data_IF_844482145695
#
_entry.id   IF_844482145695
#
_cell.length_a   1.000
_cell.length_b   1.000
_cell.length_c   1.000
_cell.angle_alpha   90.00
_cell.angle_beta   90.00
_cell.angle_gamma   90.00
#
_symmetry.space_group_name_H-M   'P 1'
#
loop_
_entity.id
_entity.type
_entity.pdbx_description
1 polymer ?
#
# COMPACT_ATOMS: atom_id res chain seq x y z
N UNK A 1 11.19 5.07 56.15
CA UNK A 1 12.30 5.34 55.04
C UNK A 1 11.11 4.66 53.65
N UNK A 2 11.11 5.46 52.69
CA UNK A 2 9.69 5.63 51.63
C UNK A 2 10.29 4.49 50.56
N UNK A 3 9.76 3.40 50.12
CA UNK A 3 10.33 2.43 48.98
C UNK A 3 9.81 3.52 47.74
N UNK A 4 10.65 4.23 47.06
CA UNK A 4 10.63 4.27 45.76
C UNK A 4 10.25 3.60 44.90
N UNK A 5 8.92 3.29 44.24
CA UNK A 5 9.34 2.76 42.45
C UNK A 5 8.92 3.52 41.85
N UNK A 6 10.04 3.16 40.71
CA UNK A 6 10.19 4.04 39.82
C UNK A 6 9.14 3.30 38.45
N UNK A 7 8.54 4.25 37.76
CA UNK A 7 7.31 3.42 36.84
C UNK A 7 8.45 3.88 35.89
N UNK A 8 8.65 3.31 35.22
CA UNK A 8 9.43 3.17 33.52
C UNK A 8 8.29 3.26 32.28
N UNK A 9 7.45 4.70 32.08
CA UNK A 9 6.73 4.61 31.40
C UNK A 9 7.49 4.29 30.01
N UNK A 10 7.21 3.06 29.12
CA UNK A 10 7.73 2.88 27.73
C UNK A 10 7.26 3.44 26.91
N UNK A 11 7.37 4.36 26.68
CA UNK A 11 6.87 4.88 25.29
C UNK A 11 6.91 4.27 23.74
N UNK A 12 5.42 3.48 24.06
CA UNK A 12 5.40 3.03 22.62
C UNK A 12 5.61 3.99 21.38
N UNK A 13 6.60 3.87 20.80
CA UNK A 13 6.88 4.92 19.71
C UNK A 13 6.22 4.09 18.10
N UNK A 14 4.72 4.60 18.39
CA UNK A 14 3.75 4.62 17.00
C UNK A 14 4.91 4.95 15.73
N UNK A 15 5.33 4.08 15.44
CA UNK A 15 5.66 3.09 14.09
C UNK A 15 5.20 3.48 13.39
N UNK A 16 4.30 4.62 12.55
CA UNK A 16 3.56 5.10 11.26
C UNK A 16 4.39 4.15 10.44
N UNK A 17 3.80 3.52 9.80
CA UNK A 17 4.01 3.11 7.83
C UNK A 17 4.76 4.09 7.16
N UNK A 18 5.51 4.37 6.43
CA UNK A 18 6.07 5.72 5.77
C UNK A 18 5.31 5.79 3.97
N UNK A 19 4.26 4.41 3.66
CA UNK A 19 2.95 4.09 3.31
C UNK A 19 2.10 5.07 3.95
N UNK A 20 1.92 6.43 3.54
CA UNK A 20 0.24 6.90 4.39
C UNK A 20 -1.10 6.37 3.68
N UNK A 21 -0.66 5.47 2.55
CA UNK A 21 -1.94 5.10 1.83
C UNK A 21 -2.01 4.66 0.56
N UNK A 22 -3.22 4.70 -0.16
CA UNK A 22 -3.69 3.82 -1.30
C UNK A 22 -4.39 5.06 -2.23
N UNK A 23 -4.36 5.06 -3.02
CA UNK A 23 -5.49 5.94 -4.11
C UNK A 23 -5.96 5.06 -5.61
N UNK A 24 -6.75 5.33 -5.76
CA UNK A 24 -7.52 4.25 -7.13
C UNK A 24 -8.28 5.52 -7.86
N UNK A 25 -8.65 5.19 -8.88
CA UNK A 25 -10.03 6.22 -9.60
C UNK A 25 -11.19 6.09 -9.12
N UNK A 26 -12.01 6.64 -8.57
CA UNK A 26 -13.25 6.97 -8.17
C UNK A 26 -14.09 6.05 -8.48
N UNK A 27 -14.54 5.79 -10.39
CA UNK A 27 -14.78 4.91 -10.95
C UNK A 27 -14.32 4.25 -11.82
N UNK A 28 -13.91 2.65 -12.07
CA UNK A 28 -12.70 1.66 -12.41
C UNK A 28 -14.04 0.72 -13.24
N UNK A 29 -13.89 0.83 -14.49
CA UNK A 29 -14.02 0.00 -15.58
C UNK A 29 -13.60 -1.58 -14.97
N UNK A 30 -13.94 -2.53 -15.07
CA UNK A 30 -13.13 -4.03 -14.84
C UNK A 30 -13.05 -4.61 -16.40
N UNK A 31 -11.73 -4.90 -15.79
CA UNK A 31 -10.71 -5.51 -16.93
C UNK A 31 -9.72 -4.59 -17.41
N UNK A 32 -10.07 -3.60 -17.21
CA UNK A 32 -8.90 -1.95 -17.71
C UNK A 32 -7.76 -2.04 -17.04
N UNK A 33 -6.63 -1.74 -17.50
CA UNK A 33 -5.62 -1.78 -16.39
C UNK A 33 -5.10 -0.16 -16.01
N UNK A 34 -5.27 -0.04 -14.71
CA UNK A 34 -5.28 1.15 -14.29
C UNK A 34 -4.10 0.96 -13.38
N UNK A 35 -4.16 2.69 -13.46
CA UNK A 35 -2.77 3.12 -12.07
C UNK A 35 -3.14 3.41 -10.91
N UNK A 36 -2.87 2.74 -10.17
CA UNK A 36 -2.96 2.63 -8.10
C UNK A 36 -1.82 3.50 -8.05
N UNK A 37 -2.04 4.24 -7.09
CA UNK A 37 -0.92 5.36 -6.54
C UNK A 37 -0.76 4.92 -4.86
N UNK A 38 0.59 4.08 -4.52
CA UNK A 38 0.67 4.14 -3.05
C UNK A 38 1.35 5.47 -2.73
N UNK A 39 1.07 5.88 -1.92
CA UNK A 39 1.16 7.45 -1.08
C UNK A 39 2.32 6.90 -0.78
N UNK A 40 3.77 7.32 -0.77
CA UNK A 40 4.69 7.30 -0.03
C UNK A 40 4.98 8.61 0.65
N UNK A 41 5.58 8.85 1.70
CA UNK A 41 6.07 9.84 2.76
C UNK A 41 7.81 9.99 2.77
N UNK A 42 8.45 11.28 2.78
CA UNK A 42 9.88 11.12 3.06
C UNK A 42 10.22 11.47 4.24
N UNK A 43 10.86 10.26 4.89
CA UNK A 43 11.13 10.33 6.68
C UNK A 43 12.63 10.02 6.86
N UNK A 44 13.33 10.45 7.55
CA UNK A 44 14.59 10.66 7.62
C UNK A 44 15.39 9.35 8.57
N UNK A 45 14.94 8.68 8.68
CA UNK A 45 15.24 6.77 9.44
C UNK A 45 14.98 6.27 7.95
N UNK A 46 15.70 4.72 8.38
CA UNK A 46 15.52 3.77 7.24
C UNK A 46 14.36 2.86 7.56
N UNK A 47 13.29 2.61 6.77
CA UNK A 47 12.08 1.70 7.24
C UNK A 47 12.20 0.90 5.52
N UNK A 48 11.69 -0.21 5.75
CA UNK A 48 12.16 -1.12 4.58
C UNK A 48 10.25 -1.82 4.76
N UNK A 49 9.91 -1.07 3.41
CA UNK A 49 8.47 -1.61 3.05
C UNK A 49 8.37 -2.42 1.96
N UNK A 50 8.03 -3.83 2.24
CA UNK A 50 8.28 -4.87 1.38
C UNK A 50 7.06 -5.50 0.36
N UNK A 51 6.51 -5.44 1.13
CA UNK A 51 5.48 -5.94 -0.20
C UNK A 51 4.20 -5.45 0.24
N UNK A 52 3.02 -4.99 -0.79
CA UNK A 52 1.80 -4.69 -0.90
C UNK A 52 0.46 -5.57 -1.63
N UNK A 53 -0.36 -6.28 -0.85
CA UNK A 53 -1.54 -7.23 -1.48
C UNK A 53 -2.74 -6.15 -2.22
N UNK A 54 -3.39 -6.18 -2.59
CA UNK A 54 -4.51 -5.36 -2.81
C UNK A 54 -5.97 -6.48 -3.04
N UNK A 55 -6.31 -6.52 -2.36
CA UNK A 55 -7.97 -7.22 -2.71
C UNK A 55 -9.10 -6.49 -2.69
N UNK A 56 -10.16 -6.94 -3.26
CA UNK A 56 -11.64 -6.08 -3.39
C UNK A 56 -12.59 -7.05 -2.84
N UNK A 57 -13.39 -6.39 -2.00
CA UNK A 57 -15.01 -7.19 -1.58
C UNK A 57 -15.86 -5.96 -1.89
N UNK A 58 -16.93 -6.45 -2.06
CA UNK A 58 -18.61 -5.66 -2.27
C UNK A 58 -18.77 -5.05 -1.00
N UNK A 59 -18.70 -3.60 -0.69
CA UNK A 59 -19.22 -2.94 0.80
C UNK A 59 -19.90 -3.65 1.65
N UNK A 60 -21.32 -4.23 1.22
CA UNK A 60 -21.62 -5.19 1.95
C UNK A 60 -21.44 -6.18 2.78
N UNK A 61 -19.94 -6.87 2.29
CA UNK A 61 -19.17 -8.05 2.54
C UNK A 61 -17.88 -7.08 3.53
N UNK A 62 -17.52 -6.37 2.95
CA UNK A 62 -16.43 -5.69 3.35
C UNK A 62 -15.98 -5.74 4.94
N UNK A 63 -15.38 -6.35 5.41
CA UNK A 63 -14.96 -6.19 6.61
C UNK A 63 -13.79 -5.91 7.59
N UNK A 64 -13.47 -5.07 8.40
CA UNK A 64 -12.25 -4.35 8.66
C UNK A 64 -11.21 -5.28 9.03
N UNK A 65 -9.91 -5.38 8.11
CA UNK A 65 -8.99 -5.70 8.18
C UNK A 65 -8.71 -6.92 6.87
N UNK A 66 -9.54 -6.91 6.32
CA UNK A 66 -9.78 -8.01 5.15
C UNK A 66 -9.28 -7.61 3.75
N UNK A 67 -9.09 -8.74 3.31
CA UNK A 67 -8.91 -8.27 2.18
C UNK A 67 -10.16 -8.39 1.06
N UNK A 68 -10.46 -9.48 1.35
CA UNK A 68 -11.04 -10.73 0.29
C UNK A 68 -10.15 -10.90 -0.78
N UNK A 69 -11.04 -10.97 -1.51
CA UNK A 69 -10.53 -11.83 -2.96
C UNK A 69 -9.00 -10.67 -3.54
N UNK A 70 -8.03 -11.19 -3.40
CA UNK A 70 -7.09 -10.88 -3.96
C UNK A 70 -6.50 -10.39 -5.55
N UNK A 71 -6.51 -9.57 -5.96
CA UNK A 71 -6.31 -9.17 -7.13
C UNK A 71 -5.00 -9.08 -7.88
N UNK A 72 -4.08 -8.42 -6.85
CA UNK A 72 -2.79 -7.64 -6.69
C UNK A 72 -1.77 -8.05 -5.73
N UNK A 73 -0.36 -8.11 -5.99
CA UNK A 73 0.59 -8.08 -5.19
C UNK A 73 1.40 -7.54 -5.36
N UNK A 74 2.24 -6.20 -4.76
CA UNK A 74 3.33 -5.86 -5.35
C UNK A 74 4.52 -5.76 -4.28
N UNK A 75 5.38 -6.67 -4.70
CA UNK A 75 6.95 -6.32 -4.05
C UNK A 75 7.76 -5.06 -4.17
N UNK A 76 8.10 -4.24 -2.65
CA UNK A 76 8.39 -3.30 -2.52
C UNK A 76 9.90 -3.24 -1.90
N UNK A 77 10.10 -4.26 -1.79
CA UNK A 77 11.14 -4.55 -0.54
C UNK A 77 12.69 -3.84 -0.53
N UNK A 78 13.37 -4.18 -0.50
CA UNK A 78 15.00 -3.05 -0.17
C UNK A 78 15.52 -3.96 -2.06
N UNK A 79 15.46 -2.73 -2.84
CA UNK A 79 16.51 -3.01 -4.02
C UNK A 79 17.52 -3.60 -3.81
N UNK A 80 17.74 -4.79 -3.93
CA UNK A 80 18.88 -5.36 -3.71
C UNK A 80 19.97 -5.12 -4.84
N UNK A 81 20.72 -4.00 -4.48
CA UNK A 81 20.95 -3.36 -6.16
C UNK A 81 20.78 -3.95 -7.06
N UNK A 82 20.60 -3.15 -8.38
CA UNK A 82 20.74 -3.79 -9.60
C UNK A 82 22.17 -3.95 -10.36
N UNK A 83 23.39 -4.15 -9.39
CA UNK A 83 24.59 -4.32 -9.58
C UNK A 83 24.83 -5.46 -10.49
N UNK A 84 25.28 -5.68 -11.59
CA UNK A 84 25.10 -6.39 -12.93
C UNK A 84 24.37 -6.50 -13.81
N UNK A 85 23.37 -6.02 -13.86
CA UNK A 85 21.59 -6.60 -14.56
C UNK A 85 21.90 -5.29 -15.59
N UNK A 86 22.17 -5.79 -16.82
CA UNK A 86 21.41 -5.11 -17.98
C UNK A 86 20.48 -3.51 -17.89
N UNK A 87 21.22 -2.76 -18.85
CA UNK A 87 20.56 -1.56 -18.41
C UNK A 87 19.36 -1.47 -19.08
N UNK A 88 19.19 -2.32 -19.69
CA UNK A 88 17.50 -2.96 -20.51
C UNK A 88 16.85 -3.67 -20.06
N UNK A 89 17.16 -4.72 -18.96
CA UNK A 89 16.28 -5.68 -18.23
C UNK A 89 16.22 -4.72 -17.29
N UNK A 90 17.08 -3.88 -16.61
CA UNK A 90 16.78 -2.81 -15.20
C UNK A 90 15.49 -1.85 -15.25
N UNK A 91 15.32 -1.33 -16.50
CA UNK A 91 14.37 -0.70 -16.97
C UNK A 91 13.05 -1.17 -16.77
N UNK A 92 12.85 -2.91 -17.34
CA UNK A 92 11.71 -3.68 -17.03
C UNK A 92 11.46 -3.92 -15.66
N UNK A 93 12.60 -4.33 -14.52
CA UNK A 93 12.48 -4.61 -12.94
C UNK A 93 12.07 -3.30 -12.59
N UNK A 94 12.73 -2.22 -12.51
CA UNK A 94 12.59 -0.91 -12.16
C UNK A 94 11.25 -0.56 -12.24
N UNK A 95 10.52 -0.45 -13.76
CA UNK A 95 9.17 -0.39 -13.58
C UNK A 95 7.90 -1.02 -12.51
N UNK A 96 8.45 -2.20 -12.47
CA UNK A 96 7.27 -3.42 -12.33
C UNK A 96 7.51 -3.65 -10.37
N UNK A 97 8.89 -3.15 -9.91
CA UNK A 97 9.50 -4.21 -8.46
C UNK A 97 10.22 -3.19 -7.19
N UNK A 98 10.80 -2.19 -7.87
CA UNK A 98 11.80 -1.62 -7.50
C UNK A 98 11.71 0.46 -7.14
N UNK A 99 10.66 0.49 -7.28
CA UNK A 99 10.78 2.15 -6.53
C UNK A 99 10.78 1.63 -5.22
N UNK A 100 11.50 2.31 -4.43
CA UNK A 100 11.97 1.77 -3.31
C UNK A 100 11.16 2.76 -2.37
N UNK A 101 10.66 2.03 -1.18
CA UNK A 101 10.13 3.22 0.15
C UNK A 101 10.96 4.05 0.27
N UNK A 102 9.97 5.45 0.78
CA UNK A 102 10.34 6.12 1.58
C UNK A 102 10.88 7.49 0.48
N UNK A 103 9.98 7.54 -0.41
CA UNK A 103 10.18 8.93 -1.24
C UNK A 103 9.31 9.78 -1.59
N UNK A 104 9.84 10.99 -1.40
CA UNK A 104 8.77 11.91 -1.55
C UNK A 104 7.44 11.84 -2.51
N UNK A 105 7.74 10.88 -3.67
CA UNK A 105 6.79 10.86 -4.84
C UNK A 105 6.10 9.32 -4.85
N UNK A 106 4.88 9.53 -4.84
CA UNK A 106 4.00 8.26 -5.03
C UNK A 106 4.54 7.17 -5.92
N UNK A 107 4.08 5.70 -5.23
CA UNK A 107 4.61 4.68 -6.31
C UNK A 107 3.41 3.91 -7.43
N UNK A 108 3.31 4.71 -8.45
CA UNK A 108 2.45 4.34 -9.51
C UNK A 108 2.31 2.63 -9.79
N UNK A 109 1.45 2.12 -9.91
CA UNK A 109 1.41 0.43 -10.00
C UNK A 109 0.52 0.16 -10.83
N UNK A 110 0.65 -0.55 -11.76
CA UNK A 110 -0.39 -0.99 -12.91
C UNK A 110 -1.24 -2.32 -12.65
N UNK A 111 -2.60 -1.43 -12.41
CA UNK A 111 -3.14 -3.37 -11.08
C UNK A 111 -4.92 -2.91 -12.54
N UNK A 112 -5.33 -4.80 -12.57
CA UNK A 112 -6.19 -4.54 -13.80
C UNK A 112 -7.11 -5.40 -12.01
N UNK A 113 -8.42 -5.22 -13.04
CA UNK A 113 -9.20 -5.96 -11.64
C UNK A 113 -10.20 -6.82 -12.57
N UNK A 114 -10.54 -7.99 -11.93
CA UNK A 114 -11.31 -9.15 -12.51
C UNK A 114 -12.68 -8.46 -13.57
N UNK A 115 -12.20 -8.81 -14.83
CA UNK A 115 -13.63 -8.68 -15.83
C UNK A 115 -15.18 -9.08 -15.25
N UNK A 116 -14.97 -9.89 -14.40
CA UNK A 116 -16.12 -10.64 -14.05
C UNK A 116 -16.84 -9.55 -12.47
N UNK A 117 -16.62 -8.58 -12.64
CA UNK A 117 -17.19 -7.52 -11.47
C UNK A 117 -18.51 -7.13 -12.03
N UNK A 118 -19.32 -7.14 -11.05
CA UNK A 118 -21.09 -6.53 -11.41
C UNK A 118 -20.22 -4.83 -10.84
N UNK A 119 -21.63 -4.12 -11.72
CA UNK A 119 -21.34 -3.04 -11.32
C UNK A 119 -21.81 -2.47 -9.61
N UNK A 120 -21.51 -1.75 -8.87
CA UNK A 120 -21.74 -1.42 -7.59
C UNK A 120 -20.76 -0.57 -6.70
N UNK A 121 -20.77 -0.79 -5.59
CA UNK A 121 -19.90 -0.24 -4.69
C UNK A 121 -19.28 -1.32 -4.11
N UNK A 122 -17.67 -0.84 -4.23
CA UNK A 122 -16.80 -1.67 -3.30
C UNK A 122 -15.81 -1.66 -2.74
N UNK A 123 -15.09 -2.06 -1.82
CA UNK A 123 -14.06 -1.67 -0.57
C UNK A 123 -13.00 -2.21 -1.36
N UNK A 124 -12.13 -1.47 -1.88
CA UNK A 124 -10.40 -1.96 -2.22
C UNK A 124 -9.59 -2.00 -0.62
N UNK A 125 -9.76 -2.91 -0.18
CA UNK A 125 -8.36 -3.41 0.71
C UNK A 125 -7.03 -3.68 0.69
N UNK A 126 -6.22 -2.36 1.25
CA UNK A 126 -4.94 -2.84 0.55
C UNK A 126 -4.18 -3.45 1.93
N UNK A 127 -3.15 -4.53 1.60
CA UNK A 127 -2.30 -4.46 3.33
C UNK A 127 -1.16 -4.81 2.98
N UNK A 128 -0.28 -3.84 3.67
CA UNK A 128 1.35 -3.06 3.64
C UNK A 128 2.08 -4.50 4.57
N UNK A 129 3.05 -5.00 4.53
CA UNK A 129 4.09 -5.53 5.42
C UNK A 129 5.31 -4.46 5.22
N UNK A 130 5.71 -3.88 6.26
CA UNK A 130 6.99 -2.97 6.37
C UNK A 130 7.40 -3.88 7.47
N UNK A 131 9.25 -3.47 7.51
CA UNK A 131 9.65 -3.43 8.69
C UNK A 131 10.54 -1.95 9.31
N UNK A 132 10.23 -2.56 10.69
CA UNK A 132 10.70 -1.29 11.25
C UNK A 132 11.80 -1.20 12.28
N UNK A 133 12.70 -0.19 12.89
CA UNK A 133 13.82 -0.35 13.74
C UNK A 133 14.87 -1.44 13.56
N UNK A 134 15.99 -0.60 14.58
CA UNK A 134 17.12 -1.48 14.51
C UNK A 134 16.89 -3.09 14.46
N UNK A 135 15.62 -4.03 15.15
CA UNK A 135 15.39 -5.25 15.07
C UNK A 135 14.66 -5.78 14.00
N UNK A 136 14.51 -4.69 12.97
CA UNK A 136 13.45 -5.28 11.90
C UNK A 136 12.09 -5.97 12.10
N UNK A 137 11.87 -4.99 13.50
CA UNK A 137 9.93 -5.94 13.24
C UNK A 137 9.12 -5.62 12.58
N UNK A 138 8.29 -6.43 11.84
CA UNK A 138 7.32 -6.73 10.94
C UNK A 138 6.23 -5.77 11.42
N UNK A 139 5.32 -5.07 11.07
CA UNK A 139 4.22 -4.69 11.43
C UNK A 139 3.36 -4.35 9.45
N UNK A 140 1.85 -5.42 9.89
CA UNK A 140 1.25 -4.99 8.94
C UNK A 140 -0.03 -3.86 9.16
N UNK A 141 0.12 -3.22 8.19
CA UNK A 141 -0.75 -2.16 7.73
C UNK A 141 -1.85 -2.15 7.05
N UNK A 142 -3.15 -2.30 7.44
CA UNK A 142 -4.24 -2.29 6.11
C UNK A 142 -4.85 -0.56 5.93
N UNK A 143 -4.70 -0.59 4.74
CA UNK A 143 -5.78 0.94 4.15
C UNK A 143 -7.06 0.36 3.51
N UNK A 144 -8.08 1.04 3.18
CA UNK A 144 -9.69 0.72 2.52
C UNK A 144 -9.67 1.71 1.94
N UNK A 145 -10.10 1.73 1.00
CA UNK A 145 -10.71 2.69 -0.04
C UNK A 145 -11.73 2.39 -0.99
N UNK A 146 -13.31 3.08 -0.82
CA UNK A 146 -14.44 2.73 -1.65
C UNK A 146 -14.25 3.38 -2.80
N UNK A 147 -14.86 1.88 -4.02
CA UNK A 147 -14.72 2.61 -5.12
C UNK A 147 -15.92 2.37 -5.79
N UNK A 148 -16.32 2.92 -7.14
CA UNK A 148 -17.53 2.73 -7.82
C UNK A 148 -17.10 1.31 -9.19
N UNK A 149 -17.78 0.51 -9.38
CA UNK A 149 -17.14 -0.03 -10.56
C UNK A 149 -18.30 0.19 -11.36
N UNK A 150 -18.20 0.69 -12.78
CA UNK A 150 -18.47 1.45 -13.88
C UNK A 150 -18.44 1.16 -15.16
N UNK A 151 -19.19 1.47 -16.15
CA UNK A 151 -18.30 1.11 -18.02
C UNK A 151 -17.20 1.82 -18.00
N UNK A 152 -16.95 2.74 -17.34
CA UNK A 152 -15.95 3.97 -17.66
C UNK A 152 -14.91 4.19 -16.78
N UNK A 153 -13.72 4.44 -16.66
CA UNK A 153 -12.72 4.85 -15.62
C UNK A 153 -12.74 6.27 -15.63
N UNK A 154 -13.31 7.26 -14.60
CA UNK A 154 -12.72 8.33 -13.85
C UNK A 154 -11.30 8.77 -13.86
N UNK A 155 -11.78 9.98 -14.15
CA UNK A 155 -10.00 10.61 -13.96
C UNK A 155 -10.26 11.11 -12.77
N UNK A 156 -11.20 11.12 -12.17
CA UNK A 156 -11.04 11.18 -10.21
C UNK A 156 -10.58 10.60 -9.44
N UNK A 157 -9.89 10.33 -8.55
CA UNK A 157 -8.99 9.87 -7.64
C UNK A 157 -9.65 9.96 -6.30
N UNK A 158 -9.52 8.69 -5.22
CA UNK A 158 -10.24 8.45 -4.07
C UNK A 158 -8.86 8.17 -3.54
N UNK A 159 -8.39 8.27 -2.08
CA UNK A 159 -7.53 7.85 -1.83
C UNK A 159 -7.66 7.94 0.01
N UNK A 160 -6.72 6.95 0.40
CA UNK A 160 -7.23 6.62 2.02
C UNK A 160 -6.72 7.58 2.73
N UNK A 161 -6.08 8.75 2.70
CA UNK A 161 -4.90 9.71 3.31
C UNK A 161 -5.57 10.91 3.15
N UNK A 162 -6.61 11.71 2.30
CA UNK A 162 -7.07 12.90 2.73
C UNK A 162 -8.78 12.63 3.58
N UNK A 163 -8.56 12.51 4.69
CA UNK A 163 -9.76 12.42 5.84
C UNK A 163 -8.88 12.87 6.65
N UNK A 164 -9.39 14.55 6.13
CA UNK A 164 -8.76 15.66 7.60
C UNK A 164 -10.34 16.39 7.31
#
# INVERSE_FOLDING_TARGET
MQFRAALLAALATTASARIHGISFPKTIKPGEEITAYIGSANYIQSVYDVAIAFGINREEAAYPDTLGPVFGSFYLGPVVGLKGIPVEKRMLISRRCCRGSNQLNNIPQPVTLPESLEAGEYVIGASLLSLYGASVNPVLVGYNVTVTIGEETSEEYVNSWDEE
#
